data_IF_487109919867
#
_entry.id   IF_487109919867
#
_cell.length_a   1.000
_cell.length_b   1.000
_cell.length_c   1.000
_cell.angle_alpha   90.00
_cell.angle_beta   90.00
_cell.angle_gamma   90.00
#
_symmetry.space_group_name_H-M   'P 1'
#
loop_
_entity.id
_entity.type
_entity.pdbx_description
1 polymer ?
#
# COMPACT_ATOMS: atom_id res chain seq x y z
N UNK A 1 -1.07 -18.68 3.44
CA UNK A 1 0.05 -17.71 4.21
C UNK A 1 -0.50 -17.56 5.37
N UNK A 2 0.21 -17.81 6.39
CA UNK A 2 -0.40 -16.93 7.42
C UNK A 2 -0.14 -15.80 7.76
N UNK A 3 -0.55 -15.08 8.76
CA UNK A 3 -0.05 -13.20 9.01
C UNK A 3 0.63 -13.16 8.96
N UNK A 4 2.29 -14.11 9.82
CA UNK A 4 3.09 -13.36 9.87
C UNK A 4 3.79 -13.74 8.24
N UNK A 5 3.79 -14.68 7.57
CA UNK A 5 4.42 -15.26 6.15
C UNK A 5 4.13 -13.68 5.67
N UNK A 6 2.77 -13.06 5.79
CA UNK A 6 2.42 -12.21 4.85
C UNK A 6 2.73 -11.20 5.01
N UNK A 7 3.14 -10.54 6.56
CA UNK A 7 3.89 -9.32 7.11
C UNK A 7 5.34 -9.56 6.17
N UNK A 8 6.18 -10.44 6.17
CA UNK A 8 7.22 -10.58 5.80
C UNK A 8 7.30 -10.42 3.85
N UNK A 9 6.53 -11.12 3.66
CA UNK A 9 6.54 -10.84 1.75
C UNK A 9 6.14 -9.41 1.86
N UNK A 10 5.17 -8.63 2.50
CA UNK A 10 4.97 -7.18 2.61
C UNK A 10 6.35 -6.50 2.53
N UNK A 11 7.34 -6.62 3.83
CA UNK A 11 8.25 -6.09 3.88
C UNK A 11 9.24 -6.51 2.61
N UNK A 12 9.50 -7.47 1.91
CA UNK A 12 10.50 -7.80 0.57
C UNK A 12 9.81 -7.03 -0.19
N UNK A 13 8.34 -7.14 -0.74
CA UNK A 13 7.83 -6.05 -1.83
C UNK A 13 8.39 -4.79 -1.73
N UNK A 14 7.99 -4.56 -0.78
CA UNK A 14 8.48 -3.01 -0.31
C UNK A 14 9.89 -2.63 -0.29
N UNK A 15 10.85 -3.33 0.17
CA UNK A 15 12.20 -3.12 -0.38
C UNK A 15 12.32 -3.14 -1.80
N UNK A 16 11.80 -3.72 -2.77
CA UNK A 16 11.87 -3.89 -4.35
C UNK A 16 11.44 -2.73 -5.14
N UNK A 17 10.96 -1.36 -4.33
CA UNK A 17 9.81 -0.44 -4.98
C UNK A 17 11.31 0.41 -5.08
N UNK A 18 11.14 1.59 -6.29
CA UNK A 18 11.89 2.16 -6.46
C UNK A 18 11.68 2.76 -5.63
N UNK A 19 13.04 3.93 -5.80
CA UNK A 19 13.52 4.70 -4.99
C UNK A 19 12.40 6.30 -4.67
N UNK A 20 12.10 6.74 -5.81
CA UNK A 20 11.03 7.95 -6.03
C UNK A 20 9.30 7.18 -5.17
N UNK A 21 9.18 6.02 -4.99
CA UNK A 21 7.98 5.36 -4.43
C UNK A 21 8.56 5.55 -2.53
N UNK A 22 9.41 4.88 -2.64
CA UNK A 22 10.18 5.05 -1.32
C UNK A 22 10.06 6.16 -0.67
N UNK A 23 10.16 7.43 -1.46
CA UNK A 23 10.37 8.67 -0.75
C UNK A 23 9.48 9.35 -0.51
N UNK A 24 8.06 9.16 -1.45
CA UNK A 24 6.84 9.51 -1.34
C UNK A 24 6.38 8.98 -0.49
N UNK A 25 6.95 7.54 0.27
CA UNK A 25 6.55 6.60 1.61
C UNK A 25 6.89 7.78 2.82
N UNK A 26 7.79 8.43 3.08
CA UNK A 26 8.30 8.86 3.71
C UNK A 26 8.27 9.55 5.52
N UNK A 27 6.03 9.62 5.05
CA UNK A 27 5.76 9.95 5.97
C UNK A 27 4.01 8.67 6.07
N UNK A 28 4.56 7.89 5.77
CA UNK A 28 3.47 6.86 5.67
C UNK A 28 3.68 5.25 6.41
N UNK A 29 2.39 4.87 6.84
CA UNK A 29 2.63 3.86 7.75
C UNK A 29 1.88 3.14 6.70
N UNK A 30 2.06 1.41 6.34
CA UNK A 30 1.85 0.22 5.69
C UNK A 30 1.01 -0.70 6.91
N UNK A 31 -0.55 -0.69 6.65
CA UNK A 31 -0.93 -1.41 8.19
C UNK A 31 -1.49 -2.63 6.85
N UNK A 32 -1.90 -3.92 7.79
CA UNK A 32 -2.34 -4.96 7.54
C UNK A 32 -3.76 -5.48 8.02
N UNK A 33 -4.93 -5.89 7.52
CA UNK A 33 -6.14 -6.18 7.74
C UNK A 33 -6.16 -7.47 6.97
N UNK A 34 -7.55 -8.05 7.69
CA UNK A 34 -7.78 -9.47 7.01
C UNK A 34 -8.96 -9.00 6.06
N UNK A 35 -10.09 -8.07 6.03
CA UNK A 35 -10.69 -8.02 4.87
C UNK A 35 -11.60 -6.42 4.82
N UNK A 36 -11.39 -5.69 4.20
CA UNK A 36 -12.16 -4.41 3.80
C UNK A 36 -13.82 -4.89 4.40
N UNK A 37 -14.36 -4.24 5.78
CA UNK A 37 -16.10 -4.89 5.78
C UNK A 37 -17.10 -4.64 5.01
N UNK A 38 -16.57 -3.14 4.05
CA UNK A 38 -17.74 -2.50 3.08
C UNK A 38 -17.56 -3.40 2.03
N UNK A 39 -15.88 -3.52 1.54
CA UNK A 39 -15.97 -4.01 0.20
C UNK A 39 -14.44 -5.56 -0.30
N UNK A 40 -15.62 -6.44 0.64
CA UNK A 40 -14.73 -7.60 0.28
C UNK A 40 -13.45 -7.77 -0.66
N UNK A 41 -13.05 -7.58 -1.61
CA UNK A 41 -12.65 -7.04 -2.73
C UNK A 41 -11.21 -6.48 -3.14
N UNK A 42 -11.71 -5.65 -2.08
CA UNK A 42 -10.39 -4.69 -2.25
C UNK A 42 -9.38 -4.50 -1.54
N UNK A 43 -8.07 -4.69 -1.86
CA UNK A 43 -6.88 -5.05 -1.98
C UNK A 43 -6.12 -4.02 -1.58
N UNK A 44 -6.47 -2.83 -1.65
CA UNK A 44 -5.76 -1.97 -0.59
C UNK A 44 -6.32 -0.56 -0.14
N UNK A 45 -5.92 0.16 0.18
CA UNK A 45 -6.66 1.52 0.98
C UNK A 45 -5.57 3.14 0.92
N UNK A 46 -5.62 3.73 0.63
CA UNK A 46 -4.87 4.82 1.29
C UNK A 46 -5.49 6.09 1.83
N UNK A 47 -4.71 6.07 2.67
CA UNK A 47 -5.89 7.34 3.28
C UNK A 47 -5.36 7.87 4.46
N UNK A 48 -5.14 9.30 3.69
CA UNK A 48 -4.38 10.51 4.13
C UNK A 48 -4.96 10.84 5.00
N UNK A 49 -4.07 12.34 6.48
CA UNK A 49 -4.44 12.47 7.28
C UNK A 49 -4.73 14.23 6.59
N UNK A 50 -6.18 14.23 6.89
CA UNK A 50 -6.41 16.09 6.53
C UNK A 50 -4.96 16.83 7.71
N UNK A 51 -5.24 18.00 7.07
CA UNK A 51 -4.65 19.07 7.67
C UNK A 51 -5.36 19.41 8.84
N UNK A 52 -6.36 19.58 8.86
CA UNK A 52 -7.19 19.90 9.96
C UNK A 52 -7.58 18.88 10.93
N UNK A 53 -6.67 17.70 11.30
CA UNK A 53 -6.89 16.98 12.48
C UNK A 53 -5.40 16.59 12.39
N UNK A 54 -4.38 17.32 11.76
CA UNK A 54 -3.13 17.11 12.32
C UNK A 54 -2.82 18.52 13.34
N UNK A 55 -3.46 18.57 14.14
CA UNK A 55 -3.74 19.79 15.44
C UNK A 55 -1.97 20.56 16.02
N UNK A 56 -1.70 21.25 16.73
CA UNK A 56 -0.34 21.45 17.50
C UNK A 56 -0.31 20.56 18.74
N UNK A 57 -1.10 20.05 19.19
CA UNK A 57 -1.49 19.01 20.14
C UNK A 57 -0.38 17.89 20.03
N UNK A 58 0.17 17.30 19.09
CA UNK A 58 0.74 16.61 18.52
C UNK A 58 2.29 16.74 18.15
N UNK A 59 2.42 17.94 18.25
CA UNK A 59 4.06 18.49 17.85
C UNK A 59 4.82 17.96 16.78
N UNK A 60 3.86 17.25 15.72
CA UNK A 60 4.29 16.68 14.80
C UNK A 60 3.14 16.56 13.71
N UNK A 61 3.76 15.89 12.54
CA UNK A 61 2.85 15.54 11.45
C UNK A 61 2.37 14.03 11.77
N UNK A 62 1.34 13.57 11.88
CA UNK A 62 0.03 12.13 12.20
C UNK A 62 0.55 11.66 10.33
N UNK A 63 0.81 10.58 10.01
CA UNK A 63 1.40 9.57 9.00
C UNK A 63 -0.04 9.54 8.52
N UNK A 64 0.06 9.17 6.94
CA UNK A 64 -0.93 8.34 6.07
C UNK A 64 -0.88 7.15 6.41
N UNK A 65 -1.19 6.79 6.01
CA UNK A 65 -1.64 5.19 5.88
C UNK A 65 -2.53 4.70 4.48
N UNK A 66 -1.49 3.77 4.02
CA UNK A 66 -2.33 2.40 3.41
C UNK A 66 -2.15 1.19 3.74
N UNK A 67 -3.45 0.70 3.39
CA UNK A 67 -3.87 -0.47 4.78
C UNK A 67 -4.11 -1.43 3.58
N UNK A 68 -3.71 -2.83 3.81
CA UNK A 68 -3.19 -3.87 2.60
C UNK A 68 -4.38 -4.85 3.15
N UNK A 69 -4.96 -5.24 2.27
CA UNK A 69 -6.40 -6.49 2.61
C UNK A 69 -6.00 -7.73 2.59
N UNK A 70 -5.05 -8.31 3.61
CA UNK A 70 -4.47 -9.93 3.63
C UNK A 70 -5.38 -10.99 2.60
N UNK A 71 -6.76 -11.00 3.08
CA UNK A 71 -7.34 -11.92 2.60
C UNK A 71 -7.84 -12.36 1.05
N UNK A 72 -8.01 -10.38 0.79
CA UNK A 72 -8.73 -10.00 -0.70
C UNK A 72 -7.09 -10.87 -1.44
N UNK A 73 -5.72 -10.10 -1.27
CA UNK A 73 -4.80 -10.15 -1.90
C UNK A 73 -4.57 -12.02 -2.19
N UNK A 74 -4.53 -12.48 -0.88
CA UNK A 74 -4.14 -14.23 -1.13
C UNK A 74 -4.92 -14.63 -2.15
N UNK A 75 -5.87 -14.24 -1.82
CA UNK A 75 -7.13 -15.33 -2.75
C UNK A 75 -6.84 -14.70 -4.22
N UNK A 76 -6.56 -14.21 -4.98
CA UNK A 76 -6.29 -13.54 -6.15
C UNK A 76 -4.66 -14.20 -6.69
N UNK A 77 -3.96 -14.69 -5.77
CA UNK A 77 -2.55 -15.12 -6.10
C UNK A 77 -2.67 -16.33 -6.00
N UNK A 78 -1.92 -17.13 -6.97
CA UNK A 78 -1.48 -18.37 -6.96
C UNK A 78 -0.31 -18.74 -5.76
N UNK A 79 0.80 -17.95 -5.98
CA UNK A 79 1.81 -18.46 -4.76
C UNK A 79 2.43 -17.34 -4.39
N UNK A 80 3.37 -17.73 -3.30
CA UNK A 80 3.86 -16.00 -2.70
C UNK A 80 4.66 -15.44 -3.38
N UNK A 81 5.62 -16.05 -4.91
CA UNK A 81 6.32 -15.12 -5.76
C UNK A 81 5.10 -13.97 -6.30
N UNK A 82 4.05 -14.71 -6.83
CA UNK A 82 2.45 -13.83 -7.52
C UNK A 82 2.31 -13.01 -6.11
N UNK A 83 2.10 -13.39 -5.09
CA UNK A 83 1.11 -12.40 -3.71
C UNK A 83 2.60 -11.56 -3.48
N UNK A 84 3.82 -11.73 -3.58
CA UNK A 84 4.92 -10.24 -3.31
C UNK A 84 4.71 -9.08 -4.58
N UNK A 85 4.62 -9.72 -5.52
CA UNK A 85 4.43 -8.98 -6.72
C UNK A 85 3.10 -8.11 -6.47
N UNK A 86 2.10 -8.64 -6.15
CA UNK A 86 0.70 -8.11 -6.40
C UNK A 86 0.69 -7.25 -4.97
N UNK A 87 1.36 -7.09 -3.69
CA UNK A 87 1.56 -6.21 -3.12
C UNK A 87 1.98 -5.30 -3.83
N UNK A 88 3.35 -5.11 -4.03
CA UNK A 88 4.30 -4.49 -4.57
C UNK A 88 3.55 -3.59 -5.60
N UNK A 89 2.96 -3.96 -6.39
CA UNK A 89 1.93 -3.54 -7.41
C UNK A 89 0.65 -2.45 -7.00
N UNK A 90 -0.09 -3.01 -5.65
CA UNK A 90 -1.29 -2.22 -4.96
C UNK A 90 -0.82 -1.41 -4.26
N UNK A 91 0.89 -1.14 -3.70
CA UNK A 91 1.23 -0.32 -2.65
C UNK A 91 1.29 0.97 -3.85
N UNK A 92 2.44 0.71 -5.01
CA UNK A 92 2.24 1.70 -6.14
C UNK A 92 0.93 2.28 -6.56
N UNK A 93 0.28 1.67 -6.58
CA UNK A 93 -1.14 2.17 -7.53
C UNK A 93 -1.64 3.22 -6.46
N UNK A 94 -2.03 2.77 -5.30
CA UNK A 94 -2.24 3.62 -4.11
C UNK A 94 -1.79 4.64 -3.83
N UNK A 95 -0.23 4.67 -3.76
CA UNK A 95 0.30 6.03 -3.68
C UNK A 95 0.52 6.47 -5.03
N UNK A 96 0.30 6.06 -6.05
CA UNK A 96 -0.06 6.96 -7.41
C UNK A 96 -1.12 7.57 -7.58
N UNK A 97 -2.04 7.26 -6.98
CA UNK A 97 -3.23 7.47 -7.13
C UNK A 97 -3.35 9.05 -6.48
N UNK A 98 -2.94 8.95 -4.83
CA UNK A 98 -3.03 9.72 -4.16
C UNK A 98 -2.05 10.97 -4.46
N UNK A 99 -0.96 10.87 -5.34
CA UNK A 99 -0.15 12.24 -6.04
C UNK A 99 -0.88 12.32 -7.18
N UNK A 100 -2.08 11.70 -8.05
CA UNK A 100 -2.44 11.86 -9.16
C UNK A 100 -1.60 11.78 -10.47
N UNK A 101 -0.93 10.68 -10.60
CA UNK A 101 -0.41 9.78 -11.35
C UNK A 101 -1.14 9.06 -12.30
N UNK A 102 -1.79 9.05 -13.15
CA UNK A 102 -2.58 8.35 -13.93
C UNK A 102 -1.84 7.18 -14.14
N UNK A 103 -2.95 6.22 -14.97
CA UNK A 103 -2.19 4.50 -15.33
C UNK A 103 -1.60 4.89 -16.32
N UNK A 104 -1.47 5.96 -17.13
CA UNK A 104 -0.83 5.81 -18.75
C UNK A 104 0.76 5.70 -18.04
N UNK A 105 0.70 6.94 -17.18
CA UNK A 105 1.82 7.05 -16.65
C UNK A 105 2.67 5.67 -15.76
N UNK A 106 2.01 5.10 -14.78
CA UNK A 106 2.03 3.61 -14.38
C UNK A 106 2.95 2.95 -15.38
N UNK A 107 1.99 2.91 -16.53
CA UNK A 107 2.47 1.78 -17.53
C UNK A 107 3.61 1.84 -18.21
N UNK A 108 3.84 3.55 -18.51
CA UNK A 108 5.26 3.85 -18.67
C UNK A 108 6.79 3.54 -17.93
N UNK A 109 6.08 3.14 -16.83
CA UNK A 109 7.57 2.99 -15.43
C UNK A 109 7.35 1.63 -15.45
N UNK A 110 6.41 0.88 -16.05
CA UNK A 110 6.13 -0.79 -16.05
C UNK A 110 5.83 -1.08 -14.55
N UNK A 111 4.55 -0.35 -14.42
CA UNK A 111 3.65 -0.87 -13.07
C UNK A 111 2.38 -0.75 -13.53
N UNK A 112 1.89 -1.25 -14.99
CA UNK A 112 1.07 -0.61 -15.05
C UNK A 112 0.34 -2.00 -14.90
#
# INVERSE_FOLDING_TARGET
>A
VDPARFEELVGEALDELPAEFLRAMDNVVVLVEPRHPEDPELLGLYEGVALTDRTSDYGGVLPDRITLYREALVEMCADEDELRDEVAVTVVHEIAHHFGIDDATLHRLGWG
#
